data_IF_490770764420
#
_entry.id   IF_490770764420
#
_cell.length_a   1.000
_cell.length_b   1.000
_cell.length_c   1.000
_cell.angle_alpha   90.00
_cell.angle_beta   90.00
_cell.angle_gamma   90.00
#
_symmetry.space_group_name_H-M   'P 1'
#
loop_
_entity.id
_entity.type
_entity.pdbx_description
1 polymer ?
#
# COMPACT_ATOMS: atom_id res chain seq x y z
N UNK A 1 -21.92 -19.38 -17.08
CA UNK A 1 -20.54 -19.41 -16.20
C UNK A 1 -20.60 -18.96 -14.85
N UNK A 2 -19.95 -20.35 -13.91
CA UNK A 2 -19.88 -19.76 -12.29
C UNK A 2 -18.94 -18.31 -12.38
N UNK A 3 -19.40 -17.63 -11.61
CA UNK A 3 -18.18 -16.73 -11.26
C UNK A 3 -16.70 -17.00 -10.44
N UNK A 4 -15.46 -16.58 -10.95
CA UNK A 4 -14.25 -17.46 -10.69
C UNK A 4 -14.19 -17.28 -8.72
N UNK A 5 -13.50 -17.99 -8.29
CA UNK A 5 -13.11 -17.42 -6.89
C UNK A 5 -12.05 -16.58 -7.01
N UNK A 6 -12.59 -15.02 -6.30
CA UNK A 6 -11.20 -14.45 -6.73
C UNK A 6 -10.49 -14.17 -5.35
N UNK A 7 -9.05 -14.98 -4.86
CA UNK A 7 -8.09 -14.85 -3.88
C UNK A 7 -6.81 -14.12 -4.51
N UNK A 8 -6.76 -12.79 -5.14
CA UNK A 8 -5.69 -11.90 -5.47
C UNK A 8 -6.49 -10.56 -5.18
N UNK A 9 -6.49 -10.63 -3.56
CA UNK A 9 -6.92 -9.45 -3.25
C UNK A 9 -6.14 -8.09 -2.58
N UNK A 10 -5.06 -8.66 -2.59
CA UNK A 10 -3.48 -8.17 -2.44
C UNK A 10 -2.78 -7.41 -3.46
N UNK A 11 -3.29 -7.81 -4.59
CA UNK A 11 -3.40 -7.24 -5.95
C UNK A 11 -4.10 -5.97 -6.06
N UNK A 12 -5.10 -5.98 -5.59
CA UNK A 12 -6.65 -5.45 -5.88
C UNK A 12 -7.71 -6.28 -5.62
N UNK A 13 -8.72 -5.03 -5.07
CA UNK A 13 -10.01 -5.71 -4.16
C UNK A 13 -10.74 -6.06 -5.53
N UNK A 14 -11.72 -7.24 -5.79
CA UNK A 14 -12.22 -7.33 -6.25
C UNK A 14 -13.93 -8.59 -5.93
N UNK A 15 -15.32 -8.21 -6.30
CA UNK A 15 -15.84 -7.25 -6.90
C UNK A 15 -15.45 -5.47 -6.13
N UNK A 16 -15.68 -4.67 -6.81
CA UNK A 16 -15.53 -2.75 -5.92
C UNK A 16 -17.59 -3.37 -5.83
N UNK A 17 -17.79 -2.86 -4.18
CA UNK A 17 -18.69 -2.47 -3.86
C UNK A 17 -19.69 -1.55 -4.93
N UNK A 18 -20.92 -1.69 -4.47
CA UNK A 18 -21.88 -1.12 -5.81
C UNK A 18 -22.23 0.66 -5.79
N UNK A 19 -22.04 1.03 -4.01
CA UNK A 19 -21.79 2.69 -3.90
C UNK A 19 -20.58 2.86 -5.12
N UNK A 20 -19.07 2.56 -5.17
CA UNK A 20 -18.16 2.91 -6.12
C UNK A 20 -18.31 2.77 -7.39
N UNK A 21 -19.25 1.54 -7.41
CA UNK A 21 -19.22 1.54 -9.13
C UNK A 21 -20.19 3.24 -9.78
N UNK A 22 -21.39 3.17 -8.49
CA UNK A 22 -22.34 4.01 -8.73
C UNK A 22 -21.77 5.40 -9.21
N UNK A 23 -21.13 5.77 -7.32
CA UNK A 23 -20.20 7.33 -7.38
C UNK A 23 -19.69 8.22 -9.01
N UNK A 24 -18.66 6.51 -9.25
CA UNK A 24 -18.02 6.72 -10.80
C UNK A 24 -18.87 7.05 -11.66
N UNK A 25 -19.86 6.84 -12.02
CA UNK A 25 -20.92 6.30 -12.87
C UNK A 25 -21.74 7.66 -12.95
N UNK A 26 -22.27 7.85 -11.75
CA UNK A 26 -22.69 9.52 -11.62
C UNK A 26 -22.06 10.86 -11.93
N UNK A 27 -20.83 10.86 -11.22
CA UNK A 27 -19.82 11.27 -11.60
C UNK A 27 -19.62 11.52 -13.11
N UNK A 28 -19.27 10.71 -13.79
CA UNK A 28 -18.92 10.74 -15.32
C UNK A 28 -19.97 11.20 -16.27
N UNK A 29 -21.43 11.08 -15.42
CA UNK A 29 -22.83 10.97 -16.41
C UNK A 29 -22.98 12.84 -15.91
N UNK A 30 -23.48 13.04 -14.66
CA UNK A 30 -23.91 14.51 -14.27
C UNK A 30 -23.07 15.50 -13.38
N UNK A 31 -21.94 15.26 -13.21
CA UNK A 31 -20.88 15.72 -12.65
C UNK A 31 -18.96 15.88 -13.18
N UNK A 32 -18.92 16.16 -14.54
CA UNK A 32 -18.10 16.07 -15.16
C UNK A 32 -16.93 16.98 -15.20
N UNK A 33 -17.25 18.16 -14.84
CA UNK A 33 -16.65 19.52 -15.12
C UNK A 33 -15.35 19.35 -14.21
N UNK A 34 -14.55 20.26 -14.97
CA UNK A 34 -12.93 20.46 -14.98
C UNK A 34 -12.92 21.01 -13.45
N UNK A 35 -12.19 20.25 -12.20
CA UNK A 35 -12.23 20.92 -10.65
C UNK A 35 -11.26 22.36 -10.92
N UNK A 36 -10.17 22.28 -11.86
CA UNK A 36 -9.65 23.95 -11.59
C UNK A 36 -10.66 25.01 -12.00
N UNK A 37 -9.80 26.10 -11.42
CA UNK A 37 -10.51 27.24 -11.30
C UNK A 37 -11.49 28.01 -12.57
N UNK A 38 -12.51 27.26 -12.28
CA UNK A 38 -13.69 27.56 -13.56
C UNK A 38 -14.76 28.44 -12.50
N UNK A 39 -15.42 28.96 -13.26
CA UNK A 39 -16.47 30.30 -12.24
C UNK A 39 -17.54 29.54 -12.24
N UNK A 40 -18.08 27.80 -13.20
CA UNK A 40 -19.49 27.74 -13.43
C UNK A 40 -19.47 26.26 -12.67
N UNK A 41 -20.78 26.00 -12.49
CA UNK A 41 -21.12 24.91 -11.52
C UNK A 41 -20.68 23.82 -11.61
N UNK A 42 -20.37 23.24 -12.36
CA UNK A 42 -20.50 21.81 -12.72
C UNK A 42 -18.64 21.89 -12.18
N UNK A 43 -18.05 23.00 -12.17
CA UNK A 43 -16.62 22.68 -12.14
C UNK A 43 -16.56 22.89 -10.59
N UNK A 44 -17.41 23.86 -9.93
CA UNK A 44 -17.38 23.77 -8.44
C UNK A 44 -17.88 22.77 -7.69
N UNK A 45 -18.88 21.61 -8.48
CA UNK A 45 -18.99 20.53 -7.89
C UNK A 45 -17.86 19.52 -8.16
N UNK A 46 -16.98 19.47 -9.37
CA UNK A 46 -16.05 18.56 -9.43
C UNK A 46 -14.92 18.97 -8.17
N UNK A 47 -15.18 20.33 -7.85
CA UNK A 47 -14.12 20.93 -7.12
C UNK A 47 -14.06 20.49 -5.41
N UNK A 48 -15.66 20.35 -5.12
CA UNK A 48 -16.51 19.86 -4.06
C UNK A 48 -16.37 18.35 -3.90
N UNK A 49 -16.48 17.70 -4.60
CA UNK A 49 -15.80 16.04 -5.16
C UNK A 49 -14.61 16.24 -4.13
N UNK A 50 -14.13 16.50 -4.97
CA UNK A 50 -12.37 16.54 -4.28
C UNK A 50 -12.06 16.60 -3.10
N UNK A 51 -12.40 17.93 -2.82
CA UNK A 51 -12.31 18.21 -1.41
C UNK A 51 -12.95 17.18 -0.42
N UNK A 52 -14.22 17.02 -0.77
CA UNK A 52 -14.58 15.80 0.48
C UNK A 52 -14.15 14.48 0.75
N UNK A 53 -13.42 14.02 -0.85
CA UNK A 53 -12.92 12.97 -0.75
C UNK A 53 -11.32 13.27 0.03
N UNK A 54 -10.83 14.24 0.13
CA UNK A 54 -10.10 15.06 1.14
C UNK A 54 -10.28 14.91 2.30
N UNK A 55 -11.49 15.28 3.01
CA UNK A 55 -11.78 15.38 4.24
C UNK A 55 -12.05 14.06 4.86
N UNK A 56 -12.74 12.92 4.25
CA UNK A 56 -13.10 11.56 4.45
C UNK A 56 -11.66 10.84 4.80
N UNK A 57 -10.57 11.04 4.17
CA UNK A 57 -8.98 10.67 3.72
C UNK A 57 -8.39 11.63 5.09
N UNK A 58 -8.71 12.44 5.01
CA UNK A 58 -8.12 12.80 6.45
C UNK A 58 -8.63 12.38 7.49
N UNK A 59 -10.11 12.35 8.18
CA UNK A 59 -10.37 11.79 9.02
C UNK A 59 -10.54 10.36 9.33
N UNK A 60 -9.97 9.37 8.24
CA UNK A 60 -9.48 7.91 8.04
C UNK A 60 -7.97 7.89 8.74
N UNK A 61 -7.55 8.66 8.74
CA UNK A 61 -5.70 8.92 9.04
C UNK A 61 -5.32 9.70 10.09
N UNK A 62 -6.15 10.42 10.37
CA UNK A 62 -5.14 11.83 11.08
C UNK A 62 -5.08 12.96 11.01
N UNK A 63 -5.02 13.39 9.91
CA UNK A 63 -4.33 14.66 9.37
C UNK A 63 -5.21 15.63 8.86
N UNK A 64 -4.85 16.77 8.00
CA UNK A 64 -5.85 17.68 7.47
C UNK A 64 -6.13 17.25 6.28
N UNK A 65 -7.34 18.16 5.43
CA UNK A 65 -7.17 17.51 4.29
C UNK A 65 -6.62 18.03 3.25
N UNK A 66 -5.81 19.52 3.39
CA UNK A 66 -4.80 19.80 2.63
C UNK A 66 -3.54 19.47 2.37
N UNK A 67 -3.26 18.94 3.46
CA UNK A 67 -1.75 17.43 3.82
C UNK A 67 -2.48 16.10 2.98
N UNK A 68 -3.75 15.91 2.28
CA UNK A 68 -4.15 14.92 1.38
C UNK A 68 -3.93 15.25 0.01
N UNK A 69 -2.97 14.43 -1.05
CA UNK A 69 -2.30 14.77 -2.19
C UNK A 69 -2.70 13.39 -2.72
N UNK A 70 -3.84 13.77 -4.27
CA UNK A 70 -4.10 12.72 -5.15
C UNK A 70 -2.75 12.21 -6.01
N UNK A 71 -2.60 10.70 -5.94
CA UNK A 71 -1.30 10.40 -6.98
C UNK A 71 -2.17 9.08 -7.81
N UNK A 72 -1.33 8.38 -8.40
CA UNK A 72 -2.32 7.89 -9.90
C UNK A 72 -2.08 6.35 -9.30
N UNK A 73 -0.98 5.82 -8.02
CA UNK A 73 -1.15 4.56 -7.13
C UNK A 73 0.14 4.69 -5.92
N UNK A 74 0.29 4.07 -5.36
CA UNK A 74 1.14 4.37 -4.19
C UNK A 74 2.68 4.14 -4.99
N UNK A 75 2.58 3.74 -5.68
CA UNK A 75 4.14 4.10 -6.28
C UNK A 75 4.30 4.83 -6.85
N UNK A 76 3.05 5.83 -7.18
CA UNK A 76 3.62 7.16 -7.60
C UNK A 76 3.92 8.24 -5.97
N UNK A 77 3.04 7.92 -5.18
CA UNK A 77 3.21 8.67 -4.35
C UNK A 77 4.56 8.18 -3.32
N UNK A 78 4.96 7.20 -2.96
CA UNK A 78 6.53 6.60 -2.80
C UNK A 78 7.68 6.85 -3.53
N UNK A 79 7.51 7.54 -5.18
CA UNK A 79 8.37 8.22 -5.55
C UNK A 79 8.42 9.67 -5.38
N UNK A 80 7.10 10.77 -5.15
CA UNK A 80 7.27 11.76 -4.58
C UNK A 80 7.75 11.69 -2.93
N UNK A 81 7.24 10.70 -2.60
CA UNK A 81 8.34 10.50 -1.25
C UNK A 81 9.34 10.57 -1.29
N UNK A 82 9.96 10.02 -1.54
CA UNK A 82 11.55 9.37 -1.81
C UNK A 82 12.17 10.12 -2.03
N UNK A 83 11.82 10.40 -3.53
CA UNK A 83 13.27 11.36 -4.41
C UNK A 83 12.74 13.18 -3.70
N UNK A 84 11.27 13.18 -3.60
CA UNK A 84 11.29 14.54 -2.59
C UNK A 84 11.90 14.86 -1.25
N UNK A 85 12.46 13.61 -0.59
CA UNK A 85 12.83 13.58 0.58
C UNK A 85 15.01 13.42 -0.18
N UNK A 86 14.40 12.70 -1.16
CA UNK A 86 16.71 12.10 -1.15
C UNK A 86 17.29 13.11 -2.18
N UNK A 87 16.09 13.41 -3.36
CA UNK A 87 17.02 13.66 -4.77
C UNK A 87 16.94 14.66 -5.32
N UNK A 88 16.92 15.66 -4.40
CA UNK A 88 16.51 17.28 -5.74
C UNK A 88 16.68 18.90 -4.30
N UNK A 89 17.01 19.50 -4.88
CA UNK A 89 16.80 21.21 -4.16
C UNK A 89 18.69 21.05 -3.84
N UNK A 90 19.84 20.45 -4.29
CA UNK A 90 21.19 20.30 -3.94
C UNK A 90 21.65 19.87 -2.74
N UNK A 91 20.43 19.15 -2.06
CA UNK A 91 20.79 18.01 -0.68
C UNK A 91 21.27 16.98 -1.21
N UNK A 92 21.80 16.66 -2.14
CA UNK A 92 22.80 15.62 -2.66
C UNK A 92 23.49 15.03 -1.42
N UNK A 93 23.45 13.74 -1.47
CA UNK A 93 24.14 12.79 0.08
C UNK A 93 22.65 12.65 0.85
N UNK A 94 23.62 11.86 2.31
CA UNK A 94 22.80 11.14 2.86
C UNK A 94 22.28 9.86 3.50
N UNK A 95 21.69 9.58 4.27
CA UNK A 95 21.19 7.89 4.47
C UNK A 95 19.52 7.57 4.21
N UNK A 96 19.42 6.47 3.77
CA UNK A 96 17.97 6.11 3.51
C UNK A 96 17.90 4.53 4.36
N UNK A 97 17.20 4.52 5.08
CA UNK A 97 16.83 3.21 5.13
C UNK A 97 15.53 2.34 5.22
N UNK A 98 15.36 1.50 4.39
CA UNK A 98 14.15 0.85 4.07
C UNK A 98 14.34 -1.03 4.92
N UNK A 99 13.51 -1.41 5.09
CA UNK A 99 12.83 -2.94 5.39
C UNK A 99 12.88 -3.76 4.51
N UNK A 100 13.31 -4.69 5.15
CA UNK A 100 13.56 -6.45 4.07
C UNK A 100 12.55 -6.62 3.52
N UNK A 101 11.26 -6.51 3.78
CA UNK A 101 9.87 -6.64 3.49
C UNK A 101 9.43 -5.92 2.15
N UNK A 102 10.42 -4.79 1.37
CA UNK A 102 9.34 -4.06 0.39
C UNK A 102 9.26 -4.73 -0.54
N UNK A 103 8.39 -3.67 -0.91
CA UNK A 103 7.68 -3.66 -2.24
C UNK A 103 8.95 -3.38 -2.82
N UNK A 104 8.57 -3.72 -4.56
CA UNK A 104 9.59 -2.82 -5.15
C UNK A 104 9.25 -1.60 -5.69
N UNK A 105 8.49 -1.01 -5.21
CA UNK A 105 7.54 0.61 -5.33
C UNK A 105 8.67 1.33 -4.18
N UNK A 106 9.14 0.85 -3.13
CA UNK A 106 10.30 1.17 -2.39
C UNK A 106 11.59 1.46 -2.46
N UNK A 107 12.04 -0.08 -3.05
CA UNK A 107 13.63 -0.54 -3.08
C UNK A 107 13.64 0.07 -4.12
N UNK A 108 13.35 0.06 -5.41
CA UNK A 108 13.25 0.37 -6.93
C UNK A 108 13.94 1.94 -7.05
N UNK A 109 13.36 2.39 -6.27
CA UNK A 109 13.63 3.77 -6.43
C UNK A 109 14.58 4.31 -5.39
N UNK A 110 15.11 4.27 -3.95
CA UNK A 110 16.36 3.74 -3.16
C UNK A 110 16.98 3.11 -3.53
N UNK A 111 17.26 2.10 -4.28
CA UNK A 111 18.16 1.33 -5.35
C UNK A 111 18.70 2.40 -6.48
N UNK A 112 18.27 2.97 -7.09
CA UNK A 112 18.42 3.70 -8.39
C UNK A 112 19.39 4.85 -7.47
N UNK A 113 18.55 5.80 -6.40
CA UNK A 113 19.17 6.88 -5.99
C UNK A 113 20.96 6.51 -4.94
N UNK A 114 20.91 5.39 -4.67
CA UNK A 114 22.15 5.19 -4.35
C UNK A 114 22.79 4.33 -5.22
N UNK A 115 22.61 3.98 -6.29
CA UNK A 115 23.74 3.30 -7.51
C UNK A 115 24.33 4.94 -8.50
N UNK A 116 23.25 5.99 -8.10
CA UNK A 116 23.54 6.63 -8.83
C UNK A 116 24.60 7.88 -7.92
N UNK A 117 24.73 7.43 -6.74
CA UNK A 117 25.65 8.21 -5.86
C UNK A 117 24.86 8.93 -5.20
N UNK A 118 23.61 9.02 -5.29
CA UNK A 118 22.80 10.23 -4.73
C UNK A 118 22.37 10.05 -3.07
N UNK A 119 22.33 9.13 -2.43
CA UNK A 119 22.48 8.73 -0.90
C UNK A 119 22.87 7.46 -0.81
N UNK A 120 23.25 7.20 0.40
CA UNK A 120 23.34 5.57 1.14
C UNK A 120 21.97 5.03 1.42
N UNK A 121 22.27 3.52 0.95
CA UNK A 121 21.09 2.77 1.40
C UNK A 121 21.61 1.54 2.19
N UNK A 122 20.80 1.69 3.54
CA UNK A 122 20.63 0.42 4.30
C UNK A 122 19.44 -0.12 4.36
N UNK A 123 19.62 -1.73 4.89
CA UNK A 123 18.23 -2.53 4.88
C UNK A 123 18.35 -3.07 6.52
N UNK A 124 17.19 -3.03 7.05
CA UNK A 124 16.91 -3.40 8.46
C UNK A 124 16.10 -4.59 8.45
N UNK A 125 16.37 -5.81 9.18
CA UNK A 125 15.72 -7.13 9.32
C UNK A 125 14.50 -6.71 10.09
N UNK A 126 13.52 -7.78 9.72
CA UNK A 126 12.12 -7.45 10.26
C UNK A 126 11.73 -9.06 10.56
N UNK A 127 12.62 -10.26 10.56
CA UNK A 127 12.15 -11.39 11.33
C UNK A 127 10.76 -12.06 11.20
N UNK A 128 10.16 -12.37 10.22
CA UNK A 128 9.46 -12.37 9.50
C UNK A 128 8.86 -13.63 9.89
N UNK A 129 10.13 -14.63 9.71
CA UNK A 129 10.08 -16.37 9.76
C UNK A 129 10.12 -16.32 11.15
N UNK A 130 10.14 -15.91 12.07
CA UNK A 130 10.77 -15.61 13.59
C UNK A 130 9.45 -15.86 14.52
N UNK A 131 9.28 -17.50 15.23
CA UNK A 131 8.07 -17.85 15.61
C UNK A 131 7.61 -16.87 16.79
N UNK A 132 8.30 -15.97 17.31
CA UNK A 132 7.60 -15.03 18.34
C UNK A 132 8.23 -13.66 17.67
N UNK A 133 7.03 -12.84 17.53
CA UNK A 133 6.83 -11.81 17.48
C UNK A 133 8.07 -10.30 18.45
N UNK A 134 8.64 -10.28 17.96
CA UNK A 134 9.70 -9.23 18.52
C UNK A 134 9.91 -7.81 18.16
N UNK A 135 9.23 -6.58 18.28
CA UNK A 135 9.06 -5.75 18.48
C UNK A 135 10.61 -5.31 18.61
N UNK A 136 11.40 -6.00 20.15
CA UNK A 136 12.64 -5.42 20.21
C UNK A 136 13.77 -5.60 19.03
N UNK A 137 13.74 -6.77 18.17
CA UNK A 137 14.33 -7.01 17.42
C UNK A 137 14.61 -6.23 15.96
N UNK A 138 13.50 -5.84 15.84
CA UNK A 138 13.19 -4.78 14.83
C UNK A 138 13.43 -3.57 14.82
N UNK A 139 13.33 -3.30 16.32
CA UNK A 139 13.91 -1.66 16.24
C UNK A 139 15.30 -1.67 16.54
N UNK A 140 16.17 -3.22 16.73
CA UNK A 140 17.90 -2.86 17.46
C UNK A 140 18.38 -3.00 16.02
N UNK A 141 17.58 -4.06 15.21
CA UNK A 141 17.98 -3.69 13.48
C UNK A 141 18.05 -2.35 13.47
N UNK A 142 16.71 -1.85 13.00
CA UNK A 142 16.74 -0.72 13.09
C UNK A 142 17.81 0.32 13.60
N UNK A 143 17.67 0.41 14.66
CA UNK A 143 18.67 1.22 15.21
C UNK A 143 20.81 1.21 14.81
N UNK A 144 20.66 -0.23 14.76
CA UNK A 144 22.16 -0.90 14.33
C UNK A 144 22.25 0.44 13.29
N UNK A 145 21.19 0.68 12.25
CA UNK A 145 21.59 1.19 10.75
C UNK A 145 21.40 2.95 11.05
N UNK A 146 21.16 3.01 12.07
CA UNK A 146 20.82 5.02 11.86
C UNK A 146 22.38 5.18 12.23
N UNK A 147 22.56 6.38 11.38
CA UNK A 147 23.97 6.94 10.96
C UNK A 147 23.29 8.85 11.65
N UNK A 148 24.22 9.60 11.95
CA UNK A 148 24.12 11.06 11.72
C UNK A 148 23.71 11.91 10.80
N UNK A 149 23.76 11.19 9.56
CA UNK A 149 23.52 11.46 8.35
C UNK A 149 22.00 10.52 7.43
N UNK A 150 21.67 9.94 8.84
CA UNK A 150 20.13 9.10 7.89
C UNK A 150 19.16 10.73 8.27
N UNK A 151 18.17 10.34 6.90
CA UNK A 151 17.26 11.41 6.36
C UNK A 151 15.93 10.71 6.55
N UNK A 152 16.47 9.77 6.22
CA UNK A 152 14.52 8.99 5.82
C UNK A 152 14.73 7.34 6.46
N UNK A 153 13.73 6.77 7.31
CA UNK A 153 12.97 5.35 7.31
C UNK A 153 11.86 5.37 6.38
N UNK A 154 12.11 4.76 5.52
CA UNK A 154 10.74 3.89 5.10
C UNK A 154 10.41 2.57 5.08
N UNK A 155 9.32 1.98 5.39
CA UNK A 155 8.95 0.29 5.60
C UNK A 155 7.44 0.38 5.24
N UNK A 156 7.48 -0.87 4.10
CA UNK A 156 5.85 -1.40 4.74
C UNK A 156 4.88 -1.48 5.87
N UNK A 157 3.75 -0.86 6.09
CA UNK A 157 2.80 -1.27 7.43
C UNK A 157 2.71 -2.99 6.97
N UNK A 158 3.03 -3.60 6.27
CA UNK A 158 2.00 -5.16 6.14
C UNK A 158 2.37 -5.52 4.95
N UNK A 159 3.14 -6.58 4.86
CA UNK A 159 3.60 -7.28 3.70
C UNK A 159 2.82 -7.69 2.92
N UNK A 160 3.18 -7.61 1.33
CA UNK A 160 1.90 -7.97 0.15
C UNK A 160 1.92 -9.25 0.61
N UNK A 161 2.94 -10.33 0.69
CA UNK A 161 3.63 -11.61 0.50
C UNK A 161 3.17 -12.55 1.97
N UNK A 162 3.32 -11.87 2.91
CA UNK A 162 2.43 -12.54 4.61
C UNK A 162 1.91 -12.09 4.91
N UNK A 163 1.44 -12.58 6.57
CA UNK A 163 0.48 -10.98 7.02
C UNK A 163 1.47 -10.93 8.22
N UNK A 164 2.90 -10.55 7.85
CA UNK A 164 3.45 -9.45 8.75
C UNK A 164 3.66 -8.49 8.71
N UNK A 165 3.32 -7.48 10.14
CA UNK A 165 2.41 -6.33 10.28
C UNK A 165 4.08 -5.89 11.12
N UNK A 166 4.71 -4.93 10.98
CA UNK A 166 5.92 -3.67 11.22
C UNK A 166 5.43 -2.85 12.53
N UNK A 167 5.92 -2.58 13.74
CA UNK A 167 5.64 -1.85 14.56
C UNK A 167 5.82 -0.53 14.40
N UNK A 168 5.31 -0.13 13.01
CA UNK A 168 5.42 1.31 12.27
C UNK A 168 5.23 2.73 13.75
N UNK A 169 4.34 2.50 14.58
CA UNK A 169 4.56 3.26 16.01
C UNK A 169 5.86 3.07 16.76
N UNK A 170 6.52 2.51 16.82
CA UNK A 170 7.78 2.47 17.69
C UNK A 170 8.69 2.78 16.87
N UNK A 171 8.38 2.07 15.29
CA UNK A 171 9.58 2.55 14.70
C UNK A 171 9.40 4.21 14.09
N UNK A 172 8.07 4.78 14.11
CA UNK A 172 7.69 6.29 14.20
C UNK A 172 8.54 7.01 15.34
N UNK A 173 8.18 6.43 16.49
CA UNK A 173 8.65 7.29 17.40
C UNK A 173 10.44 7.27 17.68
N UNK A 174 10.90 5.95 17.45
CA UNK A 174 12.33 6.11 17.20
C UNK A 174 13.05 7.45 15.97
N UNK A 175 12.17 7.33 15.03
CA UNK A 175 12.32 8.07 14.12
C UNK A 175 12.48 9.92 14.64
N UNK A 176 11.59 9.71 14.99
CA UNK A 176 11.16 11.27 15.79
C UNK A 176 11.70 11.82 16.51
N UNK A 177 12.33 10.95 17.67
CA UNK A 177 13.45 11.37 18.70
C UNK A 177 14.94 11.92 17.42
N UNK A 178 15.10 10.98 16.71
CA UNK A 178 16.34 11.11 15.94
C UNK A 178 16.35 12.27 14.50
N UNK A 179 15.33 13.22 14.53
CA UNK A 179 14.60 14.57 13.95
C UNK A 179 14.52 13.32 11.95
N UNK A 180 14.43 11.75 11.70
CA UNK A 180 14.71 11.52 10.26
C UNK A 180 13.35 11.45 10.43
N UNK A 181 13.06 11.73 9.06
CA UNK A 181 11.82 11.52 8.82
C UNK A 181 11.31 9.82 8.05
N UNK A 182 9.88 9.68 8.64
CA UNK A 182 9.30 8.47 8.89
C UNK A 182 8.34 8.22 7.33
N UNK A 183 8.49 7.39 6.44
CA UNK A 183 7.66 6.92 5.42
C UNK A 183 7.06 5.85 5.45
N UNK A 184 5.62 6.11 5.48
CA UNK A 184 4.86 4.50 5.25
C UNK A 184 4.08 3.99 4.15
N UNK A 185 4.80 2.94 3.79
CA UNK A 185 4.03 2.33 2.69
C UNK A 185 2.41 1.48 3.42
N UNK A 186 1.66 2.08 2.97
CA UNK A 186 0.28 1.70 4.10
C UNK A 186 -0.56 0.76 2.50
N UNK A 187 0.33 0.13 2.04
CA UNK A 187 -0.36 -0.46 0.37
C UNK A 187 -0.98 -1.86 1.23
N UNK A 188 -1.16 -2.08 1.91
CA UNK A 188 -1.53 -3.35 2.46
C UNK A 188 -2.77 -3.53 3.52
N UNK A 189 -2.31 -2.22 4.44
CA UNK A 189 -2.84 -1.73 5.71
C UNK A 189 -3.82 -0.77 5.22
N UNK A 190 -3.76 0.62 4.67
CA UNK A 190 -5.50 1.01 4.59
C UNK A 190 -6.32 0.43 4.42
N UNK A 191 -7.09 0.54 5.32
CA UNK A 191 -8.43 0.24 5.35
C UNK A 191 -8.91 -1.48 5.70
N UNK A 192 -7.79 -2.31 5.96
CA UNK A 192 -7.38 -3.52 6.77
C UNK A 192 -7.17 -3.53 8.54
N UNK A 193 -6.04 -2.31 8.74
CA UNK A 193 -5.06 -2.11 9.81
C UNK A 193 -5.81 -0.75 10.25
N UNK A 194 -5.62 -0.06 11.52
CA UNK A 194 -5.79 1.19 12.09
C UNK A 194 -4.40 1.56 12.10
N UNK A 195 -4.79 3.06 11.10
CA UNK A 195 -3.67 3.62 10.52
C UNK A 195 -3.39 5.04 11.07
N UNK A 196 -2.82 5.71 11.76
CA UNK A 196 -3.24 7.60 12.17
C UNK A 196 -1.95 8.22 12.28
N UNK A 197 -1.97 8.84 11.56
CA UNK A 197 -0.51 9.86 11.69
C UNK A 197 0.28 10.47 12.84
N UNK A 198 -0.74 11.31 12.98
CA UNK A 198 -0.60 11.57 14.72
C UNK A 198 0.33 10.69 15.75
N UNK A 199 -0.78 9.61 16.17
CA UNK A 199 -0.14 8.55 17.10
C UNK A 199 1.21 7.50 16.37
N UNK A 200 0.46 7.82 15.41
CA UNK A 200 1.57 6.42 14.67
C UNK A 200 3.07 7.57 14.34
N UNK A 201 3.14 8.24 15.03
CA UNK A 201 4.55 9.27 14.38
C UNK A 201 4.79 9.35 12.76
N UNK A 202 3.95 9.51 11.78
CA UNK A 202 4.36 9.09 10.60
C UNK A 202 4.28 10.44 9.74
N UNK A 203 5.15 10.40 9.21
CA UNK A 203 5.51 12.28 8.34
C UNK A 203 5.04 12.32 6.96
N UNK A 204 4.87 10.59 6.43
CA UNK A 204 4.56 10.78 4.45
C UNK A 204 4.30 9.68 5.01
N UNK A 205 2.29 9.59 4.12
CA UNK A 205 1.93 7.99 4.20
C UNK A 205 2.05 7.64 2.95
N UNK A 206 1.90 6.90 2.03
CA UNK A 206 1.73 6.41 0.95
C UNK A 206 0.77 5.32 1.00
N UNK A 207 -0.68 5.77 -0.25
CA UNK A 207 -1.73 4.93 0.35
C UNK A 207 -2.07 4.62 -1.44
N UNK A 208 -2.80 3.21 -2.10
CA UNK A 208 -3.18 2.74 -3.05
C UNK A 208 -4.89 3.32 -2.58
N UNK A 209 -5.50 3.61 -3.81
CA UNK A 209 -6.94 3.87 -3.62
C UNK A 209 -8.09 1.90 -4.07
N UNK A 210 -7.33 1.85 -4.69
CA UNK A 210 -7.83 0.23 -5.37
C UNK A 210 -7.47 -1.54 -4.64
N UNK A 211 -6.60 -1.41 -3.72
CA UNK A 211 -7.14 -2.08 -2.20
C UNK A 211 -7.95 -2.58 -1.42
N UNK A 212 -7.44 -2.37 0.02
CA UNK A 212 -8.38 -2.53 0.79
C UNK A 212 -9.11 -1.06 1.22
N UNK A 213 -9.43 0.54 0.43
CA UNK A 213 -9.81 1.62 0.74
C UNK A 213 -10.46 1.35 -0.72
N UNK A 214 -10.99 0.00 -1.33
CA UNK A 214 -12.25 -0.51 -2.02
C UNK A 214 -12.31 0.47 -3.40
N UNK A 215 -11.47 1.23 -3.29
CA UNK A 215 -11.98 2.92 -4.73
C UNK A 215 -11.21 1.94 -6.03
N UNK A 216 -11.40 2.86 -7.14
CA UNK A 216 -11.20 2.19 -8.46
C UNK A 216 -9.44 2.69 -8.74
N UNK A 217 -8.78 1.47 -9.34
CA UNK A 217 -7.24 1.80 -10.08
C UNK A 217 -7.23 2.56 -10.09
N UNK A 218 -6.33 3.33 -10.79
CA UNK A 218 -5.56 4.56 -11.07
C UNK A 218 -5.76 5.97 -9.90
N UNK A 219 -6.35 5.25 -8.91
CA UNK A 219 -6.19 6.67 -7.69
C UNK A 219 -4.86 5.92 -6.27
N UNK A 220 -4.66 6.88 -6.13
CA UNK A 220 -3.89 6.50 -4.49
C UNK A 220 -3.47 8.56 -4.14
N UNK A 221 -2.83 8.15 -2.89
CA UNK A 221 -2.61 9.03 -2.02
C UNK A 221 -1.81 9.17 -1.41
N UNK A 222 -1.14 10.55 -1.59
CA UNK A 222 0.36 11.33 -0.29
C UNK A 222 -0.79 11.47 0.00
N UNK A 223 -0.10 11.23 2.22
CA UNK A 223 -0.51 12.30 2.98
C UNK A 223 0.47 12.92 3.85
N UNK A 224 0.83 14.03 3.91
CA UNK A 224 1.93 14.81 4.97
C UNK A 224 1.45 15.12 5.55
N UNK A 225 2.36 14.29 6.52
CA UNK A 225 2.76 15.57 8.52
C UNK A 225 2.98 16.32 8.33
N UNK A 226 2.21 17.64 9.71
CA UNK A 226 2.06 18.95 9.46
C UNK A 226 4.10 19.56 9.87
N UNK A 227 3.89 20.14 9.04
CA UNK A 227 5.15 20.56 8.63
C UNK A 227 6.05 19.71 7.07
N UNK A 228 5.84 18.93 6.90
CA UNK A 228 6.75 18.50 5.90
C UNK A 228 6.04 19.24 4.54
N UNK A 229 7.41 19.24 4.27
CA UNK A 229 7.51 19.51 2.65
C UNK A 229 8.73 18.86 1.98
N UNK A 230 8.13 18.17 0.55
CA UNK A 230 8.76 17.69 -0.59
C UNK A 230 9.21 18.28 -1.18
N UNK A 231 10.26 18.09 -2.22
CA UNK A 231 10.27 18.49 -3.37
C UNK A 231 9.62 18.11 -4.54
N UNK A 232 9.01 18.73 -5.68
CA UNK A 232 8.09 18.40 -6.39
C UNK A 232 8.83 17.55 -6.96
N UNK A 233 7.94 16.06 -7.53
CA UNK A 233 8.39 14.93 -8.71
C UNK A 233 7.80 15.68 -10.33
N UNK A 234 6.70 16.13 -10.30
CA UNK A 234 6.57 16.73 -11.71
C UNK A 234 5.90 17.98 -11.27
N UNK A 235 6.05 18.98 -12.66
CA UNK A 235 5.71 20.22 -12.90
C UNK A 235 4.88 20.36 -13.88
N UNK A 236 3.81 21.23 -13.50
CA UNK A 236 2.75 21.32 -14.78
C UNK A 236 1.21 22.11 -14.41
N UNK A 237 0.46 22.62 -15.15
CA UNK A 237 -0.20 23.51 -14.99
C UNK A 237 -1.69 22.57 -13.86
N UNK A 238 -1.81 22.85 -12.89
CA UNK A 238 -3.23 22.71 -12.14
C UNK A 238 -4.74 23.47 -11.87
N UNK A 239 -4.45 24.88 -12.89
CA UNK A 239 -5.17 25.88 -12.90
C UNK A 239 -5.14 27.30 -12.12
N UNK A 240 -4.12 26.53 -11.08
CA UNK A 240 -3.60 27.83 -10.32
C UNK A 240 -2.24 28.42 -10.42
N UNK A 241 -2.17 29.55 -9.71
CA UNK A 241 -1.17 30.68 -10.76
C UNK A 241 -0.28 30.62 -11.74
N UNK A 242 -1.35 30.87 -12.43
CA UNK A 242 -0.99 30.51 -14.52
C UNK A 242 0.28 31.45 -14.80
N UNK A 243 -0.03 32.65 -13.61
CA UNK A 243 1.61 33.39 -14.29
C UNK A 243 2.51 33.15 -13.47
N UNK A 244 2.87 32.44 -12.41
CA UNK A 244 3.97 31.59 -11.99
C UNK A 244 4.94 31.02 -12.92
N UNK A 245 5.98 31.21 -12.94
CA UNK A 245 6.95 29.75 -13.31
C UNK A 245 6.84 28.45 -12.70
N UNK A 246 6.94 28.83 -11.60
CA UNK A 246 7.04 27.71 -10.11
C UNK A 246 5.89 27.10 -10.21
N UNK A 247 5.63 26.08 -9.91
CA UNK A 247 4.56 24.64 -9.03
C UNK A 247 4.02 25.98 -7.72
N UNK A 248 2.69 25.99 -6.99
CA UNK A 248 2.38 26.61 -6.07
C UNK A 248 3.23 26.27 -4.58
N UNK A 249 3.65 26.94 -3.77
CA UNK A 249 4.68 26.72 -2.57
C UNK A 249 3.27 25.84 -1.68
N UNK A 250 2.17 25.72 -1.97
CA UNK A 250 1.10 24.91 -0.55
C UNK A 250 0.65 23.64 -1.26
N UNK A 251 1.03 23.00 -0.45
CA UNK A 251 -0.27 21.39 -0.17
C UNK A 251 -1.49 21.73 -0.76
N UNK A 252 -2.24 21.25 -1.21
CA UNK A 252 -2.13 20.15 -1.77
C UNK A 252 -1.47 20.02 -3.24
N UNK A 253 -1.80 21.56 -4.00
CA UNK A 253 -1.87 22.54 -5.18
C UNK A 253 0.24 21.96 -5.91
N UNK A 254 0.56 21.97 -4.92
CA UNK A 254 2.39 21.87 -5.27
C UNK A 254 2.40 20.35 -5.68
N UNK A 255 1.87 19.51 -5.52
CA UNK A 255 2.47 17.93 -5.51
C UNK A 255 1.25 17.65 -6.88
N UNK A 256 0.18 18.38 -7.37
CA UNK A 256 -0.45 18.08 -8.06
C UNK A 256 -1.18 18.53 -9.39
N UNK A 257 0.21 18.12 -10.11
CA UNK A 257 0.59 18.62 -11.44
C UNK A 257 -0.66 17.94 -12.58
N UNK A 258 -1.30 19.08 -13.16
CA UNK A 258 -2.90 18.40 -14.26
C UNK A 258 -3.52 17.99 -13.60
N UNK A 259 -4.74 17.70 -14.64
CA UNK A 259 -6.12 17.62 -14.31
C UNK A 259 -6.58 16.18 -13.30
N UNK A 260 -7.12 16.25 -12.29
CA UNK A 260 -7.58 15.36 -11.61
C UNK A 260 -8.03 14.34 -11.65
N UNK A 261 -8.53 13.02 -11.62
CA UNK A 261 -9.48 12.02 -12.16
C UNK A 261 -10.78 12.34 -11.34
N UNK A 262 -11.10 13.18 -11.70
CA UNK A 262 -13.03 13.46 -10.41
C UNK A 262 -13.82 11.97 -10.31
N UNK A 263 -13.87 11.36 -11.46
CA UNK A 263 -14.23 10.09 -11.32
C UNK A 263 -14.09 8.85 -10.36
N UNK A 264 -12.88 8.94 -10.65
CA UNK A 264 -12.19 7.86 -9.86
C UNK A 264 -11.61 7.95 -8.25
N UNK A 265 -11.78 9.12 -8.22
CA UNK A 265 -11.49 10.45 -7.20
C UNK A 265 -13.14 10.03 -6.03
N UNK A 266 -14.38 10.29 -6.55
CA UNK A 266 -15.34 10.08 -5.97
C UNK A 266 -15.73 8.53 -5.47
N UNK A 267 -15.11 7.59 -7.04
CA UNK A 267 -15.08 6.18 -6.17
C UNK A 267 -14.22 6.03 -5.17
N UNK A 268 -13.32 6.54 -4.93
CA UNK A 268 -12.33 6.71 -3.77
C UNK A 268 -12.77 7.00 -2.81
N UNK A 269 -13.68 7.84 -2.89
CA UNK A 269 -14.59 8.72 -1.51
C UNK A 269 -15.76 7.53 -0.86
N UNK A 270 -16.49 6.94 -2.09
CA UNK A 270 -17.67 6.24 -1.74
C UNK A 270 -16.98 4.84 -1.26
N UNK A 271 -15.86 4.31 -1.70
CA UNK A 271 -14.84 3.25 -1.05
C UNK A 271 -14.23 3.00 -0.17
N UNK A 272 -13.93 4.28 0.40
CA UNK A 272 -13.30 5.09 2.20
C UNK A 272 -14.90 4.73 2.70
N UNK A 273 -16.28 5.54 2.62
CA UNK A 273 -17.25 5.49 3.19
C UNK A 273 -17.42 3.92 3.59
N UNK A 274 -17.34 3.16 2.31
CA UNK A 274 -17.86 1.96 2.66
C UNK A 274 -17.07 1.16 3.51
N UNK A 275 -15.68 1.40 3.58
CA UNK A 275 -15.01 0.86 4.48
C UNK A 275 -14.73 1.45 6.29
N UNK A 276 -14.91 2.72 6.31
CA UNK A 276 -15.62 3.07 7.80
C UNK A 276 -17.34 2.40 7.97
N UNK A 277 -17.84 2.66 7.09
CA UNK A 277 -19.55 1.73 7.34
C UNK A 277 -19.18 0.48 7.88
N UNK A 278 -18.64 -0.38 7.17
CA UNK A 278 -18.24 -1.95 7.88
C UNK A 278 -17.52 -1.83 9.05
N UNK A 279 -16.83 -1.13 9.06
CA UNK A 279 -15.60 -0.78 10.63
C UNK A 279 -14.15 -1.81 9.95
N UNK A 280 -12.85 -0.89 10.35
CA UNK A 280 -11.75 -1.28 9.90
C UNK A 280 -11.43 -3.27 10.64
N UNK A 281 -11.41 -3.11 11.68
CA UNK A 281 -11.61 -4.30 12.78
C UNK A 281 -12.43 -5.16 12.05
N UNK A 282 -14.02 -5.09 11.99
CA UNK A 282 -15.07 -6.01 11.62
C UNK A 282 -13.94 -6.50 9.88
N UNK A 283 -13.46 -5.39 9.00
CA UNK A 283 -12.66 -6.47 7.92
C UNK A 283 -11.59 -7.27 8.53
N UNK A 284 -10.47 -6.68 9.46
CA UNK A 284 -9.70 -7.00 9.47
C UNK A 284 -9.29 -8.65 10.07
N UNK A 285 -10.45 -8.67 10.97
CA UNK A 285 -10.68 -9.83 11.54
C UNK A 285 -11.50 -11.15 10.98
N UNK A 286 -12.52 -10.63 9.90
CA UNK A 286 -12.98 -11.33 8.72
C UNK A 286 -11.56 -11.95 7.91
N UNK A 287 -10.80 -11.42 7.64
CA UNK A 287 -10.02 -11.92 6.39
C UNK A 287 -8.63 -12.53 7.43
N UNK A 288 -8.25 -12.21 8.61
CA UNK A 288 -7.75 -12.57 9.24
C UNK A 288 -8.33 -14.60 9.85
N UNK A 289 -8.94 -14.75 9.95
CA UNK A 289 -10.01 -15.94 10.12
C UNK A 289 -10.16 -16.33 9.18
N UNK A 290 -9.76 -16.22 7.78
CA UNK A 290 -9.81 -16.61 6.85
C UNK A 290 -8.14 -17.22 5.83
N UNK A 291 -7.71 -16.56 6.35
CA UNK A 291 -6.43 -16.51 6.42
C UNK A 291 -5.11 -17.20 7.22
N UNK A 292 -5.80 -17.79 8.42
CA UNK A 292 -5.69 -18.43 9.28
C UNK A 292 -6.02 -19.78 9.10
N UNK A 293 -7.47 -19.63 9.03
CA UNK A 293 -7.97 -21.30 8.50
C UNK A 293 -7.39 -21.87 7.17
N UNK A 294 -6.98 -21.03 6.47
CA UNK A 294 -6.66 -21.62 5.14
C UNK A 294 -5.02 -22.01 5.60
N UNK A 295 -4.22 -21.10 6.22
CA UNK A 295 -2.56 -21.65 6.48
C UNK A 295 -2.96 -22.73 7.31
N UNK A 296 -3.58 -23.07 8.08
CA UNK A 296 -3.13 -24.06 9.02
C UNK A 296 -3.70 -25.65 8.46
N UNK A 297 -4.33 -25.42 7.40
CA UNK A 297 -4.98 -26.78 6.36
C UNK A 297 -4.16 -27.04 5.80
N UNK A 298 -3.38 -25.80 5.11
CA UNK A 298 -2.15 -26.17 4.21
C UNK A 298 -0.52 -26.88 4.90
N UNK A 299 -0.42 -26.48 6.14
CA UNK A 299 0.35 -26.98 7.54
C UNK A 299 0.18 -27.98 7.59
N UNK A 300 -1.37 -29.25 7.02
CA UNK A 300 -1.59 -30.29 7.47
C UNK A 300 -0.94 -31.19 6.19
N UNK A 301 -0.88 -30.76 5.41
CA UNK A 301 -0.59 -31.25 3.79
C UNK A 301 1.38 -31.55 3.72
N UNK A 302 1.84 -32.85 3.71
CA UNK A 302 3.28 -32.89 3.84
C UNK A 302 4.28 -32.07 2.67
N UNK A 303 3.27 -31.77 1.34
CA UNK A 303 4.15 -31.35 0.44
C UNK A 303 4.02 -30.07 0.26
N UNK A 304 3.58 -29.46 1.42
CA UNK A 304 3.32 -27.97 1.35
C UNK A 304 4.42 -27.16 2.50
N UNK A 305 5.00 -26.22 1.89
CA UNK A 305 5.43 -25.15 2.49
C UNK A 305 4.78 -23.78 2.68
N UNK A 306 4.60 -23.43 4.07
CA UNK A 306 3.88 -22.66 4.08
C UNK A 306 4.99 -21.05 4.89
N UNK A 307 4.87 -20.42 4.25
CA UNK A 307 6.17 -18.75 4.53
C UNK A 307 5.31 -18.05 5.74
N UNK A 308 5.94 -17.67 6.61
CA UNK A 308 5.82 -17.49 7.88
C UNK A 308 4.54 -17.58 8.43
N UNK A 309 4.59 -18.93 9.21
CA UNK A 309 3.30 -19.33 9.29
C UNK A 309 2.71 -19.19 10.63
N UNK A 310 3.92 -18.39 11.53
CA UNK A 310 3.50 -17.70 12.75
C UNK A 310 2.72 -16.42 12.75
N UNK A 311 2.63 -15.88 11.39
CA UNK A 311 1.69 -14.44 11.09
C UNK A 311 0.01 -14.86 10.69
N UNK A 312 -0.12 -14.15 11.75
CA UNK A 312 -1.74 -13.80 11.33
C UNK A 312 -2.57 -13.12 10.23
N UNK A 313 -3.31 -13.18 9.46
CA UNK A 313 -4.04 -12.29 8.93
C UNK A 313 -4.50 -12.78 7.48
N UNK A 314 -4.78 -12.17 6.76
CA UNK A 314 -5.54 -12.43 4.75
C UNK A 314 -4.71 -12.43 4.16
N UNK A 315 -3.43 -13.00 4.15
CA UNK A 315 -2.13 -13.05 3.00
C UNK A 315 -1.45 -14.47 3.50
N UNK A 316 -2.23 -15.35 2.70
CA UNK A 316 -1.03 -17.10 3.13
C UNK A 316 -0.30 -17.07 1.34
N UNK A 317 1.43 -17.49 2.00
CA UNK A 317 2.01 -17.72 0.93
C UNK A 317 2.97 -18.82 1.06
N UNK A 318 2.47 -19.73 -0.30
CA UNK A 318 3.04 -21.34 0.11
C UNK A 318 3.68 -21.70 -0.74
N UNK A 319 4.67 -22.84 -1.04
CA UNK A 319 4.82 -23.73 -1.98
C UNK A 319 4.49 -25.17 -2.22
N UNK A 320 4.56 -25.99 -3.45
CA UNK A 320 4.58 -27.03 -3.28
C UNK A 320 5.34 -27.71 -3.90
N UNK A 321 5.64 -29.46 -3.16
CA UNK A 321 6.86 -29.49 -3.56
C UNK A 321 6.80 -30.39 -4.96
N UNK A 322 7.87 -30.54 -5.81
CA UNK A 322 8.09 -30.94 -7.16
C UNK A 322 6.73 -29.90 -8.09
N UNK A 323 6.49 -28.85 -8.00
CA UNK A 323 5.80 -28.23 -8.54
C UNK A 323 6.34 -26.62 -8.48
N UNK A 324 6.75 -25.70 -9.68
CA UNK A 324 6.86 -24.53 -9.74
C UNK A 324 5.77 -23.64 -9.43
N UNK A 325 5.62 -22.34 -8.69
CA UNK A 325 4.45 -21.74 -8.24
C UNK A 325 3.57 -21.50 -9.32
N UNK A 326 4.32 -21.47 -10.71
CA UNK A 326 3.40 -20.89 -11.69
C UNK A 326 2.68 -22.18 -12.33
N UNK A 327 3.21 -23.41 -12.10
CA UNK A 327 2.52 -24.35 -12.53
C UNK A 327 1.31 -24.57 -11.50
N UNK A 328 1.42 -24.16 -10.28
CA UNK A 328 0.22 -24.96 -9.46
C UNK A 328 -0.99 -23.12 -9.42
N UNK A 329 0.28 -22.54 -9.21
CA UNK A 329 -1.03 -21.06 -10.46
C UNK A 329 -1.81 -21.44 -11.61
N UNK A 330 -1.32 -22.32 -12.43
CA UNK A 330 -2.17 -22.65 -13.50
C UNK A 330 -3.36 -23.44 -13.72
N UNK A 331 -2.89 -24.33 -12.54
CA UNK A 331 -3.77 -25.64 -11.90
C UNK A 331 -5.14 -25.00 -11.27
N UNK A 332 -4.65 -23.97 -10.67
CA UNK A 332 -5.67 -23.23 -9.67
C UNK A 332 -6.78 -22.43 -10.80
N UNK A 333 -6.15 -22.09 -11.68
CA UNK A 333 -6.97 -21.36 -12.46
C UNK A 333 -7.51 -22.05 -13.64
N UNK A 334 -7.26 -23.04 -13.78
CA UNK A 334 -7.65 -24.04 -14.50
C UNK A 334 -8.88 -24.58 -13.93
N UNK A 335 -9.15 -24.73 -12.51
CA UNK A 335 -9.99 -24.87 -11.47
C UNK A 335 -11.38 -23.16 -11.79
N UNK A 336 -10.76 -22.36 -12.00
CA UNK A 336 -11.33 -21.03 -12.13
C UNK A 336 -11.13 -20.24 -10.22
N UNK A 337 -9.91 -20.49 -9.83
CA UNK A 337 -9.45 -20.06 -8.37
C UNK A 337 -8.17 -18.91 -9.21
N UNK A 338 -8.64 -17.91 -8.65
CA UNK A 338 -7.66 -16.44 -8.86
C UNK A 338 -7.17 -16.65 -7.88
N UNK A 339 -5.33 -17.09 -8.09
CA UNK A 339 -4.66 -16.76 -7.30
C UNK A 339 -3.29 -15.83 -7.77
N UNK A 340 -2.13 -15.66 -7.14
CA UNK A 340 -0.80 -14.62 -7.67
C UNK A 340 0.38 -15.78 -7.15
N UNK A 341 1.19 -16.41 -8.72
CA UNK A 341 2.25 -16.65 -8.27
C UNK A 341 3.55 -15.56 -8.11
N UNK A 342 4.49 -16.16 -8.40
CA UNK A 342 6.10 -15.90 -8.35
C UNK A 342 6.77 -14.95 -7.36
N UNK A 343 6.79 -13.83 -7.30
CA UNK A 343 7.60 -12.98 -6.67
C UNK A 343 7.13 -11.84 -5.77
N UNK A 344 5.75 -11.23 -6.71
CA UNK A 344 4.99 -10.35 -5.73
C UNK A 344 5.65 -9.34 -6.02
N UNK A 345 6.50 -8.67 -6.93
CA UNK A 345 6.84 -7.26 -6.56
C UNK A 345 8.03 -7.38 -5.53
N UNK A 346 8.22 -8.33 -4.42
CA UNK A 346 9.01 -8.22 -3.54
C UNK A 346 10.01 -9.27 -3.11
N UNK A 347 11.01 -8.80 -3.99
CA UNK A 347 12.09 -9.65 -4.43
C UNK A 347 13.03 -9.65 -2.82
N UNK A 348 12.75 -8.47 -2.31
CA UNK A 348 13.78 -8.52 -0.85
C UNK A 348 12.80 -9.97 0.13
N UNK A 349 11.82 -9.41 0.38
CA UNK A 349 10.50 -10.30 1.39
C UNK A 349 10.72 -11.84 0.74
N UNK A 350 11.06 -12.24 -0.48
CA UNK A 350 10.93 -13.33 -0.99
C UNK A 350 12.64 -14.20 -0.55
N UNK A 351 13.79 -13.10 -0.81
CA UNK A 351 14.61 -13.23 -0.14
C UNK A 351 15.13 -13.67 1.11
N UNK A 352 14.51 -12.64 2.35
CA UNK A 352 14.12 -13.28 3.67
C UNK A 352 13.55 -13.93 4.21
N UNK A 353 12.57 -14.25 3.09
CA UNK A 353 11.84 -15.95 3.50
C UNK A 353 12.20 -17.25 3.11
N UNK A 354 13.10 -17.14 2.51
CA UNK A 354 14.06 -18.12 1.78
C UNK A 354 13.13 -19.08 0.85
N UNK A 355 12.41 -18.01 0.41
CA UNK A 355 11.17 -18.97 -1.02
C UNK A 355 11.93 -19.49 -2.34
N UNK A 356 11.78 -20.53 -3.06
CA UNK A 356 12.28 -20.88 -4.07
C UNK A 356 12.35 -19.89 -5.39
N UNK A 357 13.61 -19.94 -6.03
CA UNK A 357 14.00 -19.16 -7.32
C UNK A 357 12.80 -18.88 -7.77
N UNK A 358 11.70 -20.13 -8.48
CA UNK A 358 10.46 -19.65 -9.57
C UNK A 358 9.42 -18.46 -8.13
N UNK A 359 9.65 -18.16 -6.92
CA UNK A 359 8.79 -17.54 -5.94
C UNK A 359 7.52 -18.81 -5.24
N UNK A 360 6.97 -18.20 -5.00
CA UNK A 360 5.80 -18.73 -4.39
C UNK A 360 3.95 -18.26 -4.90
N UNK A 361 3.52 -19.37 -4.28
CA UNK A 361 1.84 -19.08 -4.59
C UNK A 361 1.45 -18.13 -3.49
N UNK A 362 0.39 -17.15 -3.97
CA UNK A 362 -0.02 -16.41 -2.74
C UNK A 362 -1.53 -16.41 -2.75
N UNK A 363 -2.32 -16.47 -1.60
CA UNK A 363 -3.77 -16.83 -1.51
C UNK A 363 -3.70 -15.24 -0.90
N UNK A 364 -4.81 -14.29 -1.13
CA UNK A 364 -5.02 -13.26 -0.32
C UNK A 364 -6.66 -12.75 -0.24
N UNK A 365 -7.24 -13.22 1.19
CA UNK A 365 -8.51 -12.87 1.08
C UNK A 365 -8.80 -11.08 1.08
N UNK A 366 -9.86 -11.16 1.17
CA UNK A 366 -10.88 -9.53 0.87
C UNK A 366 -12.27 -9.44 1.33
N UNK A 367 -12.93 -8.67 2.12
CA UNK A 367 -14.05 -8.62 2.64
C UNK A 367 -15.05 -9.45 1.28
N UNK A 368 -15.07 -9.71 0.99
CA UNK A 368 -16.16 -10.20 -0.25
C UNK A 368 -15.81 -11.70 -0.29
N UNK A 369 -14.58 -12.61 0.43
CA UNK A 369 -14.49 -13.41 0.43
C UNK A 369 -15.01 -14.61 1.14
N UNK A 370 -15.03 -15.93 1.18
CA UNK A 370 -15.60 -17.03 2.43
C UNK A 370 -14.81 -17.78 2.64
N UNK A 371 -15.40 -18.25 3.00
CA UNK A 371 -14.74 -19.64 3.85
C UNK A 371 -14.61 -20.86 3.07
N UNK A 372 -15.54 -21.10 1.83
CA UNK A 372 -15.61 -22.07 0.53
C UNK A 372 -14.79 -22.01 -0.01
N UNK A 373 -14.22 -20.63 -0.32
CA UNK A 373 -13.36 -20.38 -1.37
C UNK A 373 -11.65 -20.85 -0.81
N UNK A 374 -11.63 -20.84 0.70
CA UNK A 374 -10.40 -21.35 0.83
C UNK A 374 -10.17 -23.15 0.74
N UNK A 375 -11.36 -23.30 0.74
CA UNK A 375 -11.66 -24.75 0.45
C UNK A 375 -11.20 -25.32 -0.66
N UNK A 376 -11.56 -24.74 -1.61
CA UNK A 376 -11.59 -24.82 -3.28
C UNK A 376 -9.92 -24.93 -3.30
N UNK A 377 -9.33 -23.82 -3.30
CA UNK A 377 -8.11 -23.92 -3.06
C UNK A 377 -7.26 -25.20 -2.53
N UNK A 378 -7.82 -26.04 -1.27
CA UNK A 378 -7.05 -26.79 -0.56
C UNK A 378 -7.44 -28.20 -1.25
N UNK A 379 -8.98 -28.22 -1.82
CA UNK A 379 -9.09 -29.65 -2.87
C UNK A 379 -8.31 -29.44 -4.03
N UNK A 380 -7.81 -28.27 -4.35
CA UNK A 380 -6.91 -28.54 -5.61
C UNK A 380 -5.42 -29.04 -5.12
N UNK A 381 -5.17 -28.18 -4.02
CA UNK A 381 -3.54 -28.62 -3.78
C UNK A 381 -3.34 -30.17 -3.42
N UNK A 382 -4.42 -30.78 -2.74
CA UNK A 382 -4.00 -32.09 -1.75
C UNK A 382 -4.18 -33.12 -3.04
N UNK A 383 -4.45 -32.87 -4.29
CA UNK A 383 -4.66 -33.45 -5.14
C UNK A 383 -2.98 -33.44 -5.87
N UNK A 384 -2.27 -32.07 -5.81
CA UNK A 384 -1.08 -32.46 -6.07
C UNK A 384 0.19 -32.94 -5.82
#
# INVERSE_FOLDING_TARGET
MSRPVYLDHAATSFPKPSAVVSAVTDCMKYRGGNPGRSSHTLALEAAREIYACREVAAGMFGAEADRVIFTLNTTHALNLAIKGIMGRGGHAGGHAICSDMEHNSVYRPLYRLAREGICDLDVFDTFPAAPLRSDGMILSSLASKLRPDTRMVVCAHASNICSAVLPIRKIGELCRRRGILFVVDGAQSAGALDLDMERDHIDVLCLPGHKGLMGPQGTGMLILGKGVTLDTLMEGGNGMDSLRGDMSEDAPERYEAGTLQTPAIAGLRAGMEFVGSVGIEAIREHERALGVGLRDRLMEIPEVTVYAPHREGGVVLFSVAGYTSEEVGRILDGEGICVRSGFHCSALGHRTLGTPDGGAVRVSFGWGSRERDGEAVLRVVRRL
#
